data_IF_214860516303
#
_entry.id   IF_214860516303
#
_cell.length_a   1.000
_cell.length_b   1.000
_cell.length_c   1.000
_cell.angle_alpha   90.00
_cell.angle_beta   90.00
_cell.angle_gamma   90.00
#
_symmetry.space_group_name_H-M   'P 1'
#
loop_
_entity.id
_entity.type
_entity.pdbx_description
1 polymer ?
#
# COMPACT_ATOMS: atom_id res chain seq x y z
N UNK A 1 34.49 8.77 -11.53
CA UNK A 1 34.14 7.68 -11.36
C UNK A 1 32.65 7.07 -11.89
N UNK A 2 32.05 7.18 -12.78
CA UNK A 2 30.73 6.39 -13.19
C UNK A 2 30.22 5.08 -12.97
N UNK A 3 30.06 5.08 -11.83
CA UNK A 3 29.33 3.62 -11.45
C UNK A 3 28.17 3.33 -12.80
N UNK A 4 28.38 2.28 -13.37
CA UNK A 4 27.45 1.45 -14.13
C UNK A 4 26.54 0.39 -13.42
N UNK A 5 25.59 1.27 -13.10
CA UNK A 5 24.51 0.17 -13.08
C UNK A 5 24.25 -1.16 -13.69
N UNK A 6 24.58 -2.17 -13.69
CA UNK A 6 23.80 -3.40 -14.57
C UNK A 6 22.55 -3.35 -14.21
N UNK A 7 21.55 -2.77 -15.36
CA UNK A 7 20.26 -3.15 -15.24
C UNK A 7 20.59 -4.66 -16.21
N UNK A 8 20.02 -5.54 -15.13
CA UNK A 8 19.69 -6.98 -15.68
C UNK A 8 18.64 -6.81 -16.03
N UNK A 9 18.54 -7.98 -17.79
CA UNK A 9 17.54 -7.60 -18.36
C UNK A 9 16.50 -8.52 -17.90
N UNK A 10 14.98 -8.08 -18.17
CA UNK A 10 13.81 -8.47 -17.72
C UNK A 10 13.53 -10.37 -18.27
N UNK A 11 13.65 -10.73 -16.89
CA UNK A 11 13.51 -12.09 -17.24
C UNK A 11 12.02 -12.16 -18.37
N UNK A 12 12.49 -13.08 -19.41
CA UNK A 12 12.01 -13.34 -19.77
C UNK A 12 11.22 -14.59 -19.63
N UNK A 13 10.23 -14.74 -19.39
CA UNK A 13 9.34 -16.30 -19.18
C UNK A 13 8.19 -16.22 -19.77
N UNK A 14 8.54 -17.29 -20.81
CA UNK A 14 7.57 -17.53 -22.16
C UNK A 14 6.31 -18.56 -21.26
N UNK A 15 5.19 -17.32 -21.43
CA UNK A 15 3.67 -17.37 -21.00
C UNK A 15 3.52 -15.61 -21.23
N UNK A 16 2.14 -15.90 -21.52
CA UNK A 16 1.42 -14.28 -21.44
C UNK A 16 1.51 -13.29 -20.60
N UNK A 17 2.79 -12.51 -20.67
CA UNK A 17 2.92 -11.47 -19.33
C UNK A 17 1.53 -10.73 -19.27
N UNK A 18 0.37 -10.91 -18.43
CA UNK A 18 -0.35 -10.43 -18.32
C UNK A 18 0.36 -8.63 -17.72
N UNK A 19 0.19 -7.57 -18.46
CA UNK A 19 0.46 -6.88 -18.56
C UNK A 19 0.04 -5.94 -17.14
N UNK A 20 -0.83 -6.37 -16.21
CA UNK A 20 -1.84 -6.12 -15.49
C UNK A 20 -1.56 -6.39 -13.98
N UNK A 21 -1.68 -5.58 -13.17
CA UNK A 21 -1.14 -5.66 -11.37
C UNK A 21 -2.20 -5.30 -10.86
N UNK A 22 -2.81 -5.72 -9.93
CA UNK A 22 -3.40 -5.35 -9.11
C UNK A 22 -2.86 -4.52 -7.76
N UNK A 23 -2.86 -3.88 -7.34
CA UNK A 23 -2.68 -3.00 -6.71
C UNK A 23 -3.24 -2.78 -5.21
N UNK A 24 -3.21 -2.92 -3.90
CA UNK A 24 -3.95 -2.71 -3.02
C UNK A 24 -3.23 -2.44 -1.89
N UNK A 25 -4.23 -1.31 -1.19
CA UNK A 25 -3.77 -0.75 -0.08
C UNK A 25 -4.11 -1.96 1.54
N UNK A 26 -4.08 -1.60 2.62
CA UNK A 26 -4.68 -2.71 3.99
C UNK A 26 -5.66 -2.16 4.67
N UNK A 27 -5.07 -1.11 5.22
CA UNK A 27 -6.33 -0.42 6.26
C UNK A 27 -7.43 0.15 5.23
N UNK A 28 -8.69 -0.14 6.18
CA UNK A 28 -9.97 -0.06 5.46
C UNK A 28 -9.95 -0.16 4.04
N UNK A 29 -9.15 -0.78 3.44
CA UNK A 29 -9.52 -1.23 2.02
C UNK A 29 -9.39 -2.89 2.19
N UNK A 30 -8.55 -3.70 2.45
CA UNK A 30 -8.82 -5.22 2.44
C UNK A 30 -9.37 -5.57 3.95
N UNK A 31 -8.82 -5.13 4.61
CA UNK A 31 -9.33 -4.73 6.44
C UNK A 31 -10.17 -4.02 6.94
N UNK A 32 -11.18 -4.06 7.89
CA UNK A 32 -11.72 -3.35 8.62
C UNK A 32 -10.82 -2.82 10.12
N UNK A 33 -9.64 -1.35 9.29
CA UNK A 33 -8.74 -1.65 10.40
C UNK A 33 -8.96 -1.56 11.95
N UNK A 34 -8.64 -2.27 12.94
CA UNK A 34 -8.39 -1.54 14.22
C UNK A 34 -7.54 -0.87 14.88
N UNK A 35 -6.55 -0.73 14.22
CA UNK A 35 -5.61 -0.30 14.59
C UNK A 35 -5.65 1.64 14.70
N UNK A 36 -5.33 2.12 15.90
CA UNK A 36 -5.38 3.26 16.61
C UNK A 36 -4.48 4.42 16.29
N UNK A 37 -4.38 5.59 16.07
CA UNK A 37 -2.91 6.59 16.16
C UNK A 37 -3.21 7.06 17.46
N UNK A 38 -2.14 6.96 18.29
CA UNK A 38 -2.57 7.60 19.68
C UNK A 38 -1.42 9.21 19.50
N UNK A 39 -2.56 10.11 19.95
CA UNK A 39 -2.05 11.47 20.13
C UNK A 39 -1.45 11.83 21.61
N UNK A 40 -0.14 12.55 21.12
CA UNK A 40 0.69 12.24 22.33
C UNK A 40 1.01 13.61 22.58
N UNK A 41 0.98 14.50 23.88
CA UNK A 41 1.37 15.81 24.34
C UNK A 41 2.51 15.64 25.60
N UNK A 42 3.91 15.84 25.16
CA UNK A 42 4.54 16.12 26.68
C UNK A 42 4.90 14.20 27.12
N UNK A 43 4.80 13.44 26.26
CA UNK A 43 4.74 11.99 26.40
C UNK A 43 3.65 11.46 27.00
N UNK A 44 2.67 12.34 26.94
CA UNK A 44 1.20 11.30 27.47
C UNK A 44 0.58 11.49 26.01
N UNK A 45 -0.34 10.16 26.29
CA UNK A 45 -1.67 10.40 25.06
C UNK A 45 -2.77 11.22 25.65
N UNK A 46 -3.19 12.00 24.56
CA UNK A 46 -4.08 13.08 25.35
C UNK A 46 -5.28 12.55 24.13
N UNK A 47 -5.46 12.22 23.50
CA UNK A 47 -6.23 11.23 22.22
C UNK A 47 -5.89 10.30 21.66
N UNK A 48 -6.91 9.23 21.18
CA UNK A 48 -6.94 8.33 20.70
C UNK A 48 -7.69 8.34 19.52
N UNK A 49 -7.56 8.03 18.05
CA UNK A 49 -7.96 8.51 16.89
C UNK A 49 -7.97 6.86 16.56
N UNK A 50 -9.26 6.97 15.37
CA UNK A 50 -9.17 5.64 14.28
C UNK A 50 -8.44 6.67 13.17
N UNK A 51 -8.64 5.59 12.02
CA UNK A 51 -8.08 6.13 10.67
C UNK A 51 -8.39 7.24 9.94
N UNK A 52 -10.13 6.93 10.19
CA UNK A 52 -11.02 7.76 9.81
C UNK A 52 -10.89 9.39 10.75
N UNK A 53 -11.30 9.53 11.78
CA UNK A 53 -11.11 10.61 12.47
C UNK A 53 -9.44 11.09 12.59
N UNK A 54 -8.41 10.53 12.39
CA UNK A 54 -7.11 11.26 11.92
C UNK A 54 -7.16 11.90 10.42
N UNK A 55 -7.68 12.02 9.51
CA UNK A 55 -8.26 11.98 8.42
C UNK A 55 -8.20 13.74 8.39
N UNK A 56 -9.49 13.81 9.83
CA UNK A 56 -9.74 15.02 9.83
C UNK A 56 -9.42 16.09 11.63
N UNK A 57 -8.40 15.10 11.91
CA UNK A 57 -7.26 15.64 12.83
C UNK A 57 -6.36 16.81 12.60
N UNK A 58 -7.06 18.38 13.02
CA UNK A 58 -6.11 19.33 13.61
C UNK A 58 -5.07 19.10 14.16
N UNK A 59 -3.76 19.01 14.17
CA UNK A 59 -2.80 18.47 15.08
C UNK A 59 -2.81 20.03 15.86
N UNK A 60 -2.66 19.82 17.01
CA UNK A 60 -2.35 21.22 18.12
C UNK A 60 -1.30 21.02 18.19
N UNK A 61 -0.07 22.57 18.95
CA UNK A 61 1.19 22.80 18.83
C UNK A 61 1.67 21.36 20.13
N UNK A 62 2.71 21.08 20.09
CA UNK A 62 3.61 20.68 20.78
C UNK A 62 2.67 18.94 20.81
N UNK A 63 1.64 18.33 20.43
CA UNK A 63 1.22 17.12 19.96
C UNK A 63 1.77 16.30 18.35
N UNK A 64 2.33 15.19 19.02
CA UNK A 64 2.66 14.08 17.85
C UNK A 64 1.87 12.98 17.48
N UNK A 65 1.96 12.42 17.13
CA UNK A 65 1.53 11.10 16.35
C UNK A 65 2.42 9.47 16.20
N UNK A 66 1.58 8.68 17.32
CA UNK A 66 2.32 7.50 17.68
C UNK A 66 1.30 6.58 16.96
N UNK A 67 2.14 5.86 15.55
CA UNK A 67 1.62 4.49 15.09
C UNK A 67 1.85 3.50 15.07
N UNK A 68 2.24 2.81 16.45
CA UNK A 68 3.09 1.96 16.81
C UNK A 68 1.92 0.79 16.92
N UNK A 69 0.67 1.16 16.79
CA UNK A 69 -0.49 0.09 16.75
C UNK A 69 -0.78 -0.44 15.52
N UNK A 70 -0.10 0.35 14.13
CA UNK A 70 -0.45 -0.61 12.97
C UNK A 70 1.05 -1.49 12.73
N UNK A 71 2.00 -1.79 13.75
CA UNK A 71 2.86 -2.66 13.65
C UNK A 71 2.83 -3.73 14.19
N UNK A 72 1.43 -4.08 14.80
CA UNK A 72 0.97 -5.14 15.45
C UNK A 72 0.43 -6.11 14.34
N UNK A 73 0.71 -7.45 14.56
CA UNK A 73 0.46 -8.39 13.73
C UNK A 73 -0.72 -8.93 14.29
N UNK A 74 -1.13 -8.81 15.89
CA UNK A 74 -2.26 -9.67 16.50
C UNK A 74 -3.12 -8.21 15.61
N UNK A 75 -3.51 -7.35 15.86
CA UNK A 75 -4.27 -6.45 15.37
C UNK A 75 -4.90 -6.70 13.93
N UNK A 76 -3.86 -6.81 13.07
CA UNK A 76 -4.15 -7.43 11.46
C UNK A 76 -4.96 -8.49 11.50
N UNK A 77 -4.14 -10.00 12.46
CA UNK A 77 -5.17 -11.07 12.57
C UNK A 77 -6.47 -10.49 12.89
N UNK A 78 -6.94 -10.35 13.63
CA UNK A 78 -8.09 -9.73 14.45
C UNK A 78 -8.88 -8.95 13.98
N UNK A 79 -8.20 -7.91 13.06
CA UNK A 79 -9.23 -7.07 11.90
C UNK A 79 -10.26 -8.17 10.80
N UNK A 80 -11.09 -7.77 10.86
CA UNK A 80 -12.42 -8.19 9.88
C UNK A 80 -11.93 -7.74 8.30
N UNK A 81 -12.27 -9.14 7.22
CA UNK A 81 -11.90 -8.58 5.94
C UNK A 81 -13.03 -7.72 5.72
N UNK A 82 -12.86 -6.91 4.77
CA UNK A 82 -13.51 -6.14 3.84
C UNK A 82 -13.74 -7.15 2.38
N UNK A 83 -14.83 -6.64 1.60
CA UNK A 83 -15.29 -7.27 0.37
C UNK A 83 -14.21 -7.69 -0.34
N UNK A 84 -13.43 -6.32 -0.71
CA UNK A 84 -11.99 -6.41 -1.42
C UNK A 84 -11.16 -7.75 -1.34
N UNK A 85 -11.43 -8.13 -0.09
CA UNK A 85 -10.30 -9.10 0.55
C UNK A 85 -10.94 -10.64 -0.64
N UNK A 86 -11.90 -10.96 -0.85
CA UNK A 86 -12.72 -11.87 -1.92
C UNK A 86 -12.36 -10.69 -2.86
N UNK A 87 -11.95 -10.09 -4.04
CA UNK A 87 -11.47 -9.69 -4.80
C UNK A 87 -10.06 -10.13 -4.92
N UNK A 88 -9.33 -9.76 -4.06
CA UNK A 88 -7.96 -10.10 -3.96
C UNK A 88 -7.55 -11.75 -3.96
N UNK A 89 -8.37 -12.40 -3.60
CA UNK A 89 -7.52 -13.50 -3.29
C UNK A 89 -8.38 -14.32 -4.77
N UNK A 90 -9.36 -13.84 -5.51
CA UNK A 90 -9.76 -14.21 -6.70
C UNK A 90 -8.62 -14.30 -7.65
N UNK A 91 -8.58 -13.19 -7.95
CA UNK A 91 -8.02 -12.56 -8.37
C UNK A 91 -6.02 -13.33 -8.31
N UNK A 92 -5.46 -13.63 -7.25
CA UNK A 92 -4.79 -14.45 -6.42
C UNK A 92 -4.56 -15.71 -7.26
N UNK A 93 -5.80 -16.43 -7.39
CA UNK A 93 -6.17 -17.83 -7.79
C UNK A 93 -5.46 -17.98 -9.14
N UNK A 94 -6.08 -16.46 -9.70
CA UNK A 94 -6.22 -16.63 -11.13
C UNK A 94 -4.81 -16.19 -11.48
N UNK A 95 -3.74 -16.63 -10.67
CA UNK A 95 -2.26 -16.20 -11.04
C UNK A 95 -2.27 -14.52 -11.53
N UNK A 96 -3.17 -13.28 -11.33
CA UNK A 96 -3.34 -12.03 -11.26
C UNK A 96 -2.11 -11.67 -10.60
N UNK A 97 -0.91 -10.83 -11.09
CA UNK A 97 -0.16 -10.07 -10.65
C UNK A 97 -0.81 -9.04 -8.96
N UNK A 98 -0.43 -9.57 -8.06
CA UNK A 98 -0.82 -8.02 -6.65
C UNK A 98 0.26 -7.95 -5.78
N UNK A 99 0.17 -6.43 -5.82
CA UNK A 99 1.48 -5.56 -5.10
C UNK A 99 0.22 -5.20 -4.00
N UNK A 100 1.14 -5.38 -2.91
CA UNK A 100 0.35 -4.19 -1.67
C UNK A 100 0.95 -3.13 -1.47
N UNK A 101 0.80 -2.02 -1.04
CA UNK A 101 1.04 -0.49 -1.04
C UNK A 101 0.39 0.24 -0.32
N UNK A 102 0.72 -0.26 1.41
CA UNK A 102 0.17 0.24 2.80
C UNK A 102 1.06 1.19 2.93
N UNK A 103 0.58 2.13 4.20
CA UNK A 103 0.93 2.84 4.98
C UNK A 103 2.10 2.64 6.22
N UNK A 104 1.79 1.33 6.51
CA UNK A 104 2.58 0.55 7.44
C UNK A 104 3.78 0.52 7.26
N UNK A 105 4.35 -0.10 8.77
CA UNK A 105 6.08 0.13 8.35
C UNK A 105 6.92 -0.91 8.41
N UNK A 106 6.06 -2.09 8.34
CA UNK A 106 6.85 -3.59 8.92
C UNK A 106 6.52 -4.83 7.34
N UNK A 107 7.90 -4.79 6.52
CA UNK A 107 7.19 -5.22 5.21
C UNK A 107 7.09 -6.85 5.84
N UNK A 108 8.17 -7.48 6.48
CA UNK A 108 8.21 -8.96 6.78
C UNK A 108 6.82 -9.64 8.00
N UNK A 109 6.14 -8.06 8.96
CA UNK A 109 5.14 -8.40 8.66
C UNK A 109 3.69 -8.64 8.26
N UNK A 110 3.77 -8.29 7.18
CA UNK A 110 2.63 -7.62 6.24
C UNK A 110 2.84 -9.14 5.42
N UNK A 111 4.10 -9.68 4.75
CA UNK A 111 4.55 -10.80 4.25
C UNK A 111 3.53 -12.52 5.18
N UNK A 112 4.27 -12.02 6.53
CA UNK A 112 3.93 -13.34 7.15
C UNK A 112 2.00 -12.92 7.05
N UNK A 113 1.38 -12.25 7.42
CA UNK A 113 -0.02 -12.29 7.59
C UNK A 113 -0.79 -12.44 6.37
N UNK A 114 -0.19 -12.04 4.83
CA UNK A 114 -0.49 -12.64 3.93
C UNK A 114 -0.41 -14.03 3.64
N UNK A 115 0.68 -14.85 3.73
CA UNK A 115 0.65 -16.72 3.92
C UNK A 115 0.78 -17.42 5.24
N UNK A 116 0.16 -16.50 6.02
CA UNK A 116 -1.23 -17.18 7.16
C UNK A 116 -2.50 -16.87 6.77
N UNK A 117 -2.73 -16.27 5.80
CA UNK A 117 -3.83 -16.70 5.06
C UNK A 117 -4.02 -17.20 3.53
N UNK A 118 -3.16 -17.89 3.27
CA UNK A 118 -2.74 -18.81 2.05
C UNK A 118 -2.81 -18.08 1.26
N UNK A 119 -1.70 -17.04 1.13
CA UNK A 119 -1.87 -15.91 0.10
C UNK A 119 0.02 -15.77 -0.38
N UNK A 120 0.89 -15.97 -1.04
CA UNK A 120 2.17 -15.71 -0.56
C UNK A 120 2.34 -14.51 -2.36
N UNK A 121 2.44 -13.34 -1.42
CA UNK A 121 2.92 -12.25 -2.26
C UNK A 121 4.62 -12.10 -2.50
N UNK A 122 5.14 -11.82 -3.58
CA UNK A 122 6.39 -11.93 -3.57
C UNK A 122 6.98 -10.34 -2.98
N UNK A 123 7.85 -11.13 -2.06
CA UNK A 123 8.71 -9.32 -1.18
C UNK A 123 8.73 -8.42 -2.16
N UNK A 124 9.38 -8.42 -3.01
CA UNK A 124 9.74 -7.40 -4.16
C UNK A 124 8.12 -6.42 -4.76
N UNK A 125 6.44 -7.19 -4.24
CA UNK A 125 5.97 -6.14 -4.24
C UNK A 125 4.69 -6.52 -3.39
N UNK A 126 5.12 -5.97 -1.96
CA UNK A 126 4.84 -5.35 -0.43
C UNK A 126 5.91 -4.47 -0.73
N UNK A 127 5.11 -3.05 -0.72
CA UNK A 127 5.66 -1.86 -0.26
C UNK A 127 5.13 -1.53 0.77
N UNK A 128 5.47 -1.14 1.76
CA UNK A 128 5.42 -0.59 3.09
C UNK A 128 6.42 0.85 3.48
N UNK A 129 4.87 1.93 3.21
CA UNK A 129 5.94 3.41 2.62
C UNK A 129 6.37 4.02 4.12
N UNK A 130 5.55 3.53 5.32
CA UNK A 130 6.26 3.75 6.17
C UNK A 130 7.29 3.14 6.93
N UNK A 131 7.90 2.24 6.44
CA UNK A 131 9.55 1.70 6.86
C UNK A 131 10.46 2.23 6.93
N UNK A 132 11.43 2.96 7.52
CA UNK A 132 11.89 3.26 7.52
C UNK A 132 13.12 3.53 6.71
N UNK A 133 13.76 2.38 5.78
CA UNK A 133 14.73 1.97 4.87
C UNK A 133 14.21 2.40 3.89
N UNK A 134 12.96 2.35 3.22
CA UNK A 134 11.89 2.42 2.20
C UNK A 134 13.08 3.83 1.21
N UNK A 135 12.94 3.30 0.32
CA UNK A 135 13.77 3.85 -1.18
C UNK A 135 13.40 5.43 -1.53
N UNK A 136 12.42 5.52 -1.05
CA UNK A 136 12.37 7.14 -1.64
C UNK A 136 11.90 7.80 -0.26
N UNK A 137 12.02 9.30 0.26
CA UNK A 137 11.73 10.10 0.56
C UNK A 137 10.58 10.99 0.95
N UNK A 138 9.71 11.18 1.72
CA UNK A 138 8.50 11.88 1.77
C UNK A 138 7.19 11.69 2.24
N UNK A 139 6.10 12.27 1.84
CA UNK A 139 5.18 11.65 2.33
C UNK A 139 4.64 10.53 2.04
N UNK A 140 3.53 9.87 2.44
CA UNK A 140 3.17 8.61 2.29
C UNK A 140 2.32 8.55 0.98
N UNK A 141 1.83 9.68 0.00
CA UNK A 141 1.12 9.90 -0.90
C UNK A 141 2.15 9.56 -2.07
N UNK A 142 3.41 11.01 -1.95
CA UNK A 142 4.75 10.65 -2.42
C UNK A 142 4.96 9.02 -2.65
N UNK A 143 5.49 9.16 -1.85
CA UNK A 143 5.51 7.04 -1.93
C UNK A 143 4.88 6.33 -2.60
N UNK A 144 3.41 6.39 -1.87
CA UNK A 144 2.43 5.49 -3.25
C UNK A 144 2.69 5.73 -4.82
N UNK A 145 2.90 7.10 -4.92
CA UNK A 145 2.85 7.42 -6.15
C UNK A 145 4.47 7.22 -7.21
N UNK A 146 5.37 6.85 -6.13
CA UNK A 146 6.55 6.74 -6.90
C UNK A 146 6.48 5.22 -6.90
N UNK A 147 6.03 4.02 -6.17
CA UNK A 147 5.66 2.60 -6.02
C UNK A 147 5.13 2.75 -7.57
N UNK A 148 3.79 3.14 -7.78
CA UNK A 148 3.06 2.92 -8.98
C UNK A 148 3.65 3.72 -9.94
N UNK A 149 4.62 4.58 -10.30
CA UNK A 149 5.64 5.24 -11.58
C UNK A 149 6.14 3.79 -11.37
N UNK A 150 7.21 3.08 -10.50
CA UNK A 150 7.29 2.31 -10.32
C UNK A 150 7.43 0.82 -10.89
N UNK A 151 6.55 0.26 -10.78
CA UNK A 151 5.36 -0.52 -11.35
C UNK A 151 5.44 -0.19 -12.33
N UNK A 152 5.19 0.64 -13.07
CA UNK A 152 4.95 1.22 -14.76
C UNK A 152 5.99 1.03 -15.35
N UNK A 153 7.33 1.38 -14.95
CA UNK A 153 8.75 1.55 -15.23
C UNK A 153 9.40 -0.15 -15.61
N UNK A 154 8.58 -1.36 -14.52
CA UNK A 154 8.36 -2.64 -14.64
C UNK A 154 7.77 -3.48 -15.88
N UNK A 155 7.60 -2.54 -16.57
CA UNK A 155 6.40 -2.67 -18.15
C UNK A 155 4.75 -3.04 -17.37
N UNK A 156 4.35 -2.78 -16.34
CA UNK A 156 2.78 -3.30 -15.61
C UNK A 156 2.31 -1.92 -16.73
N UNK A 157 1.24 -2.14 -17.70
CA UNK A 157 0.53 -1.05 -18.56
C UNK A 157 -0.83 -1.10 -18.02
N UNK A 158 -1.47 -1.95 -17.29
CA UNK A 158 -2.79 -1.76 -16.98
C UNK A 158 -2.65 -1.95 -15.19
N UNK A 159 -2.64 -1.07 -14.10
CA UNK A 159 -2.43 -1.09 -13.17
C UNK A 159 -4.19 -0.87 -12.46
N UNK A 160 -4.65 -1.93 -12.03
CA UNK A 160 -5.85 -1.47 -10.89
C UNK A 160 -5.15 -1.10 -9.41
N UNK A 161 -5.61 -0.12 -9.04
CA UNK A 161 -5.34 0.62 -7.68
C UNK A 161 -6.55 0.84 -7.01
N UNK A 162 -6.54 -0.12 -5.90
CA UNK A 162 -7.88 0.00 -4.58
C UNK A 162 -6.89 0.62 -3.26
N UNK A 163 -7.56 2.17 -3.03
CA UNK A 163 -7.28 2.48 -1.95
C UNK A 163 -8.72 3.02 -1.26
N UNK A 164 -8.74 3.09 0.20
CA UNK A 164 -9.69 3.91 0.80
C UNK A 164 -9.92 5.68 0.63
N UNK A 165 -8.64 6.22 0.50
CA UNK A 165 -7.98 7.52 0.51
C UNK A 165 -8.02 7.79 -0.80
N UNK A 166 -9.17 8.57 -1.26
CA UNK A 166 -8.96 9.99 -2.66
C UNK A 166 -7.96 10.38 -3.24
N UNK A 167 -7.45 11.14 -2.51
CA UNK A 167 -5.79 11.29 -2.84
C UNK A 167 -5.56 10.63 -3.26
N UNK A 168 -4.69 9.58 -2.57
CA UNK A 168 -3.98 8.79 -3.06
C UNK A 168 -4.24 8.05 -4.41
N UNK A 169 -5.43 7.87 -4.74
CA UNK A 169 -6.36 7.56 -6.31
C UNK A 169 -5.69 8.74 -6.74
N UNK A 170 -6.05 10.03 -6.97
CA UNK A 170 -6.35 11.15 -7.75
C UNK A 170 -4.93 11.38 -7.93
N UNK A 171 -3.69 11.34 -7.05
CA UNK A 171 -2.45 11.44 -7.09
C UNK A 171 -1.82 9.79 -8.31
N UNK A 172 -2.63 8.98 -8.12
CA UNK A 172 -2.38 7.82 -9.06
C UNK A 172 -2.52 8.43 -10.12
N UNK A 173 -3.76 8.55 -10.68
CA UNK A 173 -4.20 8.80 -11.45
C UNK A 173 -4.00 9.98 -12.58
N UNK A 174 -3.26 10.92 -12.30
CA UNK A 174 -2.09 11.63 -12.74
C UNK A 174 -1.11 11.19 -13.38
N UNK A 175 -0.63 10.44 -13.04
CA UNK A 175 0.47 9.42 -14.05
C UNK A 175 0.21 8.99 -15.31
N UNK A 176 -1.25 8.74 -15.77
CA UNK A 176 -1.74 8.87 -17.13
C UNK A 176 -1.40 9.75 -17.98
N UNK A 177 -1.17 10.86 -17.24
CA UNK A 177 -0.93 12.32 -18.02
C UNK A 177 0.42 12.55 -17.99
N UNK A 178 1.29 11.38 -17.78
CA UNK A 178 2.54 11.53 -17.77
C UNK A 178 3.26 10.48 -18.78
N UNK A 179 2.72 9.24 -18.51
CA UNK A 179 3.09 8.02 -18.86
C UNK A 179 1.88 7.11 -20.10
N UNK A 180 1.80 7.88 -21.52
CA UNK A 180 0.82 8.15 -22.42
C UNK A 180 0.50 6.16 -22.45
N UNK A 181 1.22 5.45 -22.12
CA UNK A 181 1.24 4.28 -22.63
C UNK A 181 0.38 3.16 -21.37
N UNK A 182 -0.01 3.76 -20.43
CA UNK A 182 -0.28 3.17 -18.93
C UNK A 182 -1.74 3.73 -18.93
N UNK A 183 -2.68 2.92 -18.13
CA UNK A 183 -4.14 2.72 -17.92
C UNK A 183 -4.00 2.58 -16.17
N UNK A 184 -4.57 3.73 -15.14
CA UNK A 184 -4.01 3.50 -13.95
C UNK A 184 -6.34 3.23 -13.87
N UNK A 185 -6.64 2.07 -13.65
CA UNK A 185 -8.43 2.11 -13.19
C UNK A 185 -7.65 2.12 -10.98
N UNK A 186 -8.39 3.06 -11.15
CA UNK A 186 -8.84 3.87 -9.59
C UNK A 186 -10.05 3.33 -8.87
N UNK A 187 -9.86 2.46 -8.05
CA UNK A 187 -11.04 1.78 -7.23
C UNK A 187 -11.06 2.08 -5.62
N UNK A 188 -12.26 3.40 -5.59
CA UNK A 188 -12.36 3.74 -4.23
C UNK A 188 -12.67 2.74 -3.32
N UNK A 189 -11.98 2.08 -2.40
CA UNK A 189 -12.57 1.58 -1.89
C UNK A 189 -13.46 1.89 -0.27
N UNK A 190 -14.97 2.13 -1.01
CA UNK A 190 -16.04 2.51 0.34
C UNK A 190 -16.31 1.59 1.31
N UNK A 191 -15.99 1.52 2.16
CA UNK A 191 -16.39 0.96 3.61
C UNK A 191 -17.88 1.33 3.83
N UNK A 192 -18.91 1.06 3.82
CA UNK A 192 -20.40 1.93 4.18
C UNK A 192 -20.30 0.85 5.59
#
# INVERSE_FOLDING_TARGET
MRLKTKIEEPFTVAGTISNKILIFDIDDTLIYSNATINVLKDGKVVKVLTSAEYNDYIKKDGEYFDFSNFDSLLLLRDANMTPYWETLKREYEKGTHIAILTARSRPTMIKKFFLEKGIDIKDDLIFCCGYSKFPWKGTIQYKKTKVIEYLTLLGYNTLVFFDDNLYNLEMAKQLEDLYQSIKIIAVHAKIN
#
